data_IF_068556013820
#
_entry.id   IF_068556013820
#
_cell.length_a   1.000
_cell.length_b   1.000
_cell.length_c   1.000
_cell.angle_alpha   90.00
_cell.angle_beta   90.00
_cell.angle_gamma   90.00
#
_symmetry.space_group_name_H-M   'P 1'
#
loop_
_entity.id
_entity.type
_entity.pdbx_description
1 polymer ?
#
# COMPACT_ATOMS: atom_id res chain seq x y z
N UNK A 1 18.19 22.79 -34.69
CA UNK A 1 16.89 22.93 -33.53
C UNK A 1 16.89 21.54 -33.15
N UNK A 2 17.02 22.01 -32.00
CA UNK A 2 17.56 20.86 -30.63
C UNK A 2 16.42 20.08 -30.54
N UNK A 3 16.18 18.96 -30.53
CA UNK A 3 15.23 17.53 -30.07
C UNK A 3 15.70 17.43 -28.57
N UNK A 4 15.49 18.61 -27.69
CA UNK A 4 15.54 18.70 -26.22
C UNK A 4 14.20 17.24 -25.54
N UNK A 5 15.11 16.13 -25.58
CA UNK A 5 14.18 15.56 -24.59
C UNK A 5 13.85 15.46 -23.88
N UNK A 6 12.56 16.13 -23.70
CA UNK A 6 11.65 16.17 -22.11
C UNK A 6 11.33 14.76 -21.74
N UNK A 7 12.10 14.50 -21.02
CA UNK A 7 12.33 13.41 -19.98
C UNK A 7 11.38 13.87 -19.20
N UNK A 8 10.04 13.20 -19.60
CA UNK A 8 8.40 12.99 -18.52
C UNK A 8 8.97 12.66 -17.46
N UNK A 9 9.83 12.93 -16.24
CA UNK A 9 9.62 13.30 -15.08
C UNK A 9 8.14 12.27 -14.64
N UNK A 10 8.11 11.04 -14.02
CA UNK A 10 6.77 10.61 -13.47
C UNK A 10 6.30 11.46 -12.64
N UNK A 11 5.02 11.84 -13.25
CA UNK A 11 4.25 13.28 -12.87
C UNK A 11 3.72 12.74 -11.00
N UNK A 12 4.43 13.25 -10.29
CA UNK A 12 4.30 13.90 -8.89
C UNK A 12 3.46 14.48 -8.94
N UNK A 13 2.79 14.30 -7.45
CA UNK A 13 1.32 14.96 -7.20
C UNK A 13 1.63 16.13 -6.12
N UNK A 14 1.45 17.24 -6.30
CA UNK A 14 1.69 18.20 -4.78
C UNK A 14 0.25 18.13 -4.21
N UNK A 15 0.13 17.95 -3.08
CA UNK A 15 -1.15 17.57 -2.49
C UNK A 15 -0.74 18.87 -1.04
N UNK A 16 -1.70 19.06 -0.70
CA UNK A 16 -1.82 20.14 0.54
C UNK A 16 -2.15 19.87 1.81
N UNK A 17 -1.62 19.67 2.81
CA UNK A 17 -1.41 18.55 3.90
C UNK A 17 -0.68 19.67 5.10
N UNK A 18 -1.35 19.73 6.53
CA UNK A 18 -0.52 20.85 7.57
C UNK A 18 -0.51 22.15 6.88
N UNK A 19 -1.47 22.55 5.71
CA UNK A 19 -0.86 24.06 5.31
C UNK A 19 0.46 23.94 4.59
N UNK A 20 1.16 22.99 4.36
CA UNK A 20 2.02 22.70 3.06
C UNK A 20 1.76 22.21 2.12
N UNK A 21 2.45 22.15 0.94
CA UNK A 21 2.59 21.62 -0.33
C UNK A 21 3.20 20.50 -0.15
N UNK A 22 2.79 19.48 -0.63
CA UNK A 22 3.73 17.94 -0.12
C UNK A 22 3.50 17.31 -1.33
N UNK A 23 5.34 17.44 -2.00
CA UNK A 23 5.52 16.38 -3.35
C UNK A 23 5.24 14.74 -3.19
N UNK A 24 4.62 14.61 -3.26
CA UNK A 24 4.32 13.12 -3.46
C UNK A 24 4.82 12.75 -5.06
N UNK A 25 5.53 11.53 -5.06
CA UNK A 25 6.71 11.32 -5.86
C UNK A 25 7.14 9.40 -6.18
N UNK A 26 7.23 9.13 -7.00
CA UNK A 26 7.22 7.40 -7.26
C UNK A 26 8.37 7.01 -5.99
N UNK A 27 7.99 6.52 -5.64
CA UNK A 27 9.37 5.20 -4.64
C UNK A 27 10.45 4.93 -5.42
N UNK A 28 11.58 5.39 -4.41
CA UNK A 28 12.82 5.21 -4.87
C UNK A 28 13.37 3.61 -3.95
N UNK A 29 14.42 3.26 -4.75
CA UNK A 29 14.60 1.36 -4.48
C UNK A 29 15.08 1.34 -2.69
N UNK A 30 15.59 2.73 -2.28
CA UNK A 30 15.87 2.61 -0.90
C UNK A 30 14.62 2.14 0.01
N UNK A 31 13.36 3.47 -0.51
CA UNK A 31 12.45 3.11 0.43
C UNK A 31 11.45 2.22 0.55
N UNK A 32 11.71 1.16 -0.59
CA UNK A 32 11.17 -0.24 -0.88
C UNK A 32 11.02 -1.21 0.46
N UNK A 33 12.54 -1.28 0.54
CA UNK A 33 12.66 -2.27 2.05
C UNK A 33 11.86 -1.75 3.24
N UNK A 34 11.87 -0.39 3.71
CA UNK A 34 11.49 0.24 4.97
C UNK A 34 9.66 -0.08 4.66
N UNK A 35 9.56 0.85 3.78
CA UNK A 35 8.01 0.12 3.37
C UNK A 35 7.57 -0.43 3.65
N UNK A 36 7.63 -1.82 3.06
CA UNK A 36 7.75 -3.32 3.37
C UNK A 36 7.23 -3.81 4.71
N UNK A 37 8.76 -3.50 5.44
CA UNK A 37 8.62 -3.61 6.86
C UNK A 37 7.28 -3.34 7.35
N UNK A 38 7.22 -1.92 7.28
CA UNK A 38 6.06 -1.20 8.36
C UNK A 38 5.12 -1.48 7.96
N UNK A 39 4.67 -1.80 6.52
CA UNK A 39 3.40 -2.16 6.59
C UNK A 39 3.07 -3.45 6.53
N UNK A 40 3.46 -4.11 6.52
CA UNK A 40 3.25 -5.88 6.42
C UNK A 40 1.91 -6.49 6.84
N UNK A 41 1.76 -6.10 7.96
CA UNK A 41 0.51 -6.39 8.44
C UNK A 41 -0.49 -5.67 7.49
N UNK A 42 -0.25 -4.42 7.52
CA UNK A 42 -1.56 -4.26 6.29
C UNK A 42 -1.80 -4.25 5.14
N UNK A 43 -0.45 -4.84 4.13
CA UNK A 43 -1.03 -5.02 3.09
C UNK A 43 -2.21 -5.99 2.50
N UNK A 44 -2.19 -6.86 3.66
CA UNK A 44 -3.27 -8.19 3.38
C UNK A 44 -4.77 -7.28 3.46
N UNK A 45 -4.90 -5.92 4.08
CA UNK A 45 -6.01 -5.49 3.94
C UNK A 45 -6.29 -4.87 2.39
N UNK A 46 -5.09 -3.98 2.15
CA UNK A 46 -4.87 -3.32 0.99
C UNK A 46 -5.21 -4.59 -0.11
N UNK A 47 -4.45 -5.54 -0.22
CA UNK A 47 -4.92 -6.39 -1.13
C UNK A 47 -6.46 -6.91 -1.52
N UNK A 48 -6.96 -7.26 -0.19
CA UNK A 48 -8.35 -7.37 -0.20
C UNK A 48 -9.17 -6.22 -0.97
N UNK A 49 -8.87 -5.03 -0.39
CA UNK A 49 -9.58 -3.98 -0.94
C UNK A 49 -10.04 -3.76 -2.18
N UNK A 50 -8.47 -3.84 -2.76
CA UNK A 50 -7.95 -4.10 -4.25
C UNK A 50 -8.68 -5.07 -5.16
N UNK A 51 -9.29 -6.16 -4.51
CA UNK A 51 -10.41 -7.15 -4.94
C UNK A 51 -11.46 -7.22 -4.61
N UNK A 52 -12.02 -6.32 -4.03
CA UNK A 52 -13.42 -5.70 -3.75
C UNK A 52 -14.15 -5.51 -4.98
N UNK A 53 -15.14 -6.26 -5.48
CA UNK A 53 -15.97 -5.12 -6.48
C UNK A 53 -16.39 -4.05 -6.13
N UNK A 54 -16.37 -2.98 -6.92
CA UNK A 54 -16.73 -1.51 -6.36
C UNK A 54 -17.95 -1.81 -6.14
N UNK A 55 -19.41 -2.44 -6.25
CA UNK A 55 -20.32 -2.63 -5.78
C UNK A 55 -20.80 -3.05 -4.19
N UNK A 56 -19.46 -3.29 -3.55
CA UNK A 56 -19.49 -3.86 -2.15
C UNK A 56 -19.24 -2.97 -1.22
N UNK A 57 -20.22 -2.13 -1.12
CA UNK A 57 -19.87 -0.70 -0.23
C UNK A 57 -19.19 -1.18 1.95
N UNK A 58 -20.42 -2.19 1.53
CA UNK A 58 -20.53 -2.62 3.25
C UNK A 58 -19.31 -3.76 3.23
N UNK A 59 -18.68 -4.53 2.48
CA UNK A 59 -16.80 -5.22 2.57
C UNK A 59 -15.58 -4.07 2.42
N UNK A 60 -16.05 -3.21 1.50
CA UNK A 60 -15.04 -1.75 1.71
C UNK A 60 -14.84 -1.45 2.98
N UNK A 61 -15.86 -1.34 3.91
CA UNK A 61 -16.32 -0.36 5.01
C UNK A 61 -15.50 -1.27 6.36
N UNK A 62 -15.88 -2.78 5.79
CA UNK A 62 -15.17 -3.20 7.21
C UNK A 62 -13.99 -3.66 7.00
N UNK A 63 -13.48 -3.74 5.77
CA UNK A 63 -11.76 -3.74 5.52
C UNK A 63 -11.32 -2.65 5.74
N UNK A 64 -11.77 -1.77 5.88
CA UNK A 64 -11.15 0.14 5.95
C UNK A 64 -11.54 0.41 7.97
N UNK A 65 -12.06 -0.07 8.60
CA UNK A 65 -12.41 -0.33 9.53
C UNK A 65 -11.16 -1.17 10.21
N UNK A 66 -10.76 -2.30 9.90
CA UNK A 66 -9.92 -2.86 9.85
C UNK A 66 -8.33 -2.68 9.74
N UNK A 67 -7.87 -1.92 8.70
CA UNK A 67 -7.59 -1.04 8.24
C UNK A 67 -7.03 -0.20 9.05
N UNK A 68 -8.05 0.71 9.53
CA UNK A 68 -7.56 1.75 10.56
C UNK A 68 -7.20 1.46 12.16
N UNK A 69 -8.18 0.55 12.36
CA UNK A 69 -8.47 -0.08 13.64
C UNK A 69 -7.07 -1.28 14.40
N UNK A 70 -6.68 -2.18 13.20
CA UNK A 70 -5.51 -2.94 13.12
C UNK A 70 -4.56 -2.56 12.59
N UNK A 71 -4.12 -1.28 11.64
CA UNK A 71 -3.06 -0.95 11.15
C UNK A 71 -3.40 0.39 10.59
N UNK A 72 -3.30 1.71 11.79
CA UNK A 72 -3.78 3.04 11.74
C UNK A 72 -2.00 3.25 11.87
N UNK A 73 -1.16 2.55 12.59
CA UNK A 73 -0.16 3.38 12.72
C UNK A 73 0.63 2.62 11.58
N UNK A 74 0.60 1.71 10.84
CA UNK A 74 1.34 1.40 9.71
C UNK A 74 1.09 2.30 8.71
N UNK A 75 -0.06 2.63 8.73
CA UNK A 75 -0.98 3.57 7.53
C UNK A 75 -0.20 4.84 7.29
N UNK A 76 0.02 5.98 8.24
CA UNK A 76 0.77 6.77 8.45
C UNK A 76 2.09 6.60 8.46
N UNK A 77 3.00 5.42 8.83
CA UNK A 77 4.18 5.29 8.66
C UNK A 77 4.97 5.27 7.47
N UNK A 78 3.79 4.38 6.67
CA UNK A 78 3.66 4.13 5.56
C UNK A 78 4.01 5.18 4.52
N UNK A 79 2.94 5.99 4.82
CA UNK A 79 2.77 7.61 4.21
C UNK A 79 3.74 8.28 4.55
N UNK A 80 4.34 8.45 5.59
CA UNK A 80 5.90 9.18 6.14
C UNK A 80 6.90 8.64 5.14
N UNK A 81 7.27 7.42 4.73
CA UNK A 81 8.17 7.36 4.12
C UNK A 81 7.85 7.40 2.77
N UNK A 82 6.88 7.55 1.69
CA UNK A 82 6.36 8.03 0.68
C UNK A 82 7.14 9.16 0.43
N UNK A 83 6.10 9.98 1.16
CA UNK A 83 6.97 11.74 1.43
C UNK A 83 7.74 12.33 1.69
N UNK A 84 8.53 11.33 2.29
CA UNK A 84 10.45 12.22 3.69
C UNK A 84 9.93 12.53 4.64
N UNK A 85 8.55 12.24 5.26
CA UNK A 85 8.63 13.19 6.47
C UNK A 85 8.79 11.79 7.59
N UNK A 86 8.77 12.79 9.13
CA UNK A 86 8.50 11.80 10.26
C UNK A 86 7.40 11.31 10.19
N UNK A 87 6.53 10.04 11.03
CA UNK A 87 5.62 9.55 11.28
C UNK A 87 4.99 10.52 12.21
N UNK A 88 5.49 11.15 13.38
CA UNK A 88 4.82 12.17 14.20
C UNK A 88 4.65 13.43 13.37
N UNK A 89 5.03 13.82 12.35
CA UNK A 89 4.46 15.08 11.82
C UNK A 89 3.51 14.46 10.70
N UNK A 90 3.28 13.41 10.43
CA UNK A 90 2.00 12.82 9.65
C UNK A 90 1.08 12.61 10.42
N UNK A 91 0.73 12.11 11.86
CA UNK A 91 0.07 12.00 12.78
C UNK A 91 -0.87 13.06 13.08
N UNK A 92 -0.27 14.65 12.74
CA UNK A 92 -0.68 15.80 12.96
C UNK A 92 -1.73 16.35 12.09
N UNK A 93 -2.16 15.97 11.36
CA UNK A 93 -2.69 15.83 10.20
C UNK A 93 -4.61 15.27 10.43
N UNK A 94 -5.10 16.62 9.65
CA UNK A 94 -6.96 16.34 9.96
C UNK A 94 -6.96 14.43 8.68
N UNK A 95 -8.16 14.16 9.58
CA UNK A 95 -8.66 13.00 8.78
C UNK A 95 -8.68 12.66 6.99
N UNK A 96 -9.66 13.85 7.01
CA UNK A 96 -9.52 14.44 5.34
C UNK A 96 -8.24 14.95 4.69
N UNK A 97 -7.62 15.40 5.12
CA UNK A 97 -6.28 16.31 4.37
C UNK A 97 -5.37 14.62 4.64
N UNK A 98 -5.22 13.75 5.24
CA UNK A 98 -4.64 12.45 5.34
C UNK A 98 -5.34 11.35 4.26
N UNK A 99 -6.29 11.29 4.40
CA UNK A 99 -7.05 10.45 3.41
C UNK A 99 -6.23 10.92 2.16
N UNK A 100 -6.62 12.23 1.94
CA UNK A 100 -6.36 12.83 0.05
C UNK A 100 -4.87 12.34 0.26
N UNK A 101 -4.10 12.41 0.87
CA UNK A 101 -2.51 12.35 0.55
C UNK A 101 -2.43 11.17 0.53
N UNK A 102 -2.54 10.27 1.60
CA UNK A 102 -2.86 8.55 1.27
C UNK A 102 -3.14 8.30 -0.01
N UNK A 103 -4.14 8.33 -0.85
CA UNK A 103 -4.88 7.98 -2.06
C UNK A 103 -3.76 8.82 -2.95
N UNK A 104 -3.33 9.87 -3.25
CA UNK A 104 -1.92 10.09 -3.89
C UNK A 104 -0.79 9.16 -3.45
N UNK A 105 -0.47 9.31 -2.59
CA UNK A 105 0.99 8.40 -2.45
C UNK A 105 0.58 6.63 -3.01
N UNK A 106 -0.78 6.41 -2.99
CA UNK A 106 -1.39 5.08 -3.84
C UNK A 106 -1.50 5.33 -4.90
N UNK A 107 -1.93 6.10 -5.59
CA UNK A 107 -2.27 6.37 -6.86
C UNK A 107 -0.78 6.75 -7.53
N UNK A 108 0.12 7.55 -7.40
CA UNK A 108 1.47 7.27 -7.67
C UNK A 108 2.36 6.29 -7.66
N UNK A 109 2.06 5.39 -7.16
CA UNK A 109 2.77 4.22 -7.12
C UNK A 109 2.13 3.04 -7.04
N UNK A 110 0.86 2.98 -7.79
CA UNK A 110 0.10 1.97 -7.81
C UNK A 110 0.45 0.37 -8.79
N UNK A 111 1.59 1.17 -9.66
CA UNK A 111 2.13 0.11 -10.31
C UNK A 111 3.48 -0.69 -9.28
N UNK A 112 3.67 -0.10 -8.60
CA UNK A 112 4.53 -1.18 -7.87
C UNK A 112 3.54 -1.59 -6.94
N UNK A 113 2.80 -0.90 -6.56
CA UNK A 113 2.28 -1.61 -4.96
C UNK A 113 1.40 -3.19 -5.78
N UNK A 114 0.75 -2.91 -6.73
CA UNK A 114 -0.29 -3.84 -7.56
C UNK A 114 0.47 -5.08 -8.12
N UNK A 115 1.62 -4.47 -9.13
CA UNK A 115 2.31 -5.16 -9.33
C UNK A 115 3.36 -6.27 -9.29
N UNK A 116 4.48 -5.18 -7.90
CA UNK A 116 5.37 -5.73 -8.07
C UNK A 116 5.25 -6.17 -6.46
N UNK A 117 4.47 -5.18 -5.25
CA UNK A 117 4.92 -5.90 -3.98
C UNK A 117 3.77 -6.23 -3.43
N UNK A 118 2.48 -6.59 -4.05
CA UNK A 118 1.39 -7.45 -3.66
C UNK A 118 1.87 -9.11 -4.14
N UNK A 119 2.46 -9.22 -5.38
CA UNK A 119 2.83 -10.55 -5.47
C UNK A 119 3.79 -11.13 -4.45
N UNK A 120 4.98 -10.32 -4.18
CA UNK A 120 6.03 -10.55 -3.33
C UNK A 120 5.40 -10.70 -2.40
N UNK A 121 4.47 -10.08 -1.47
CA UNK A 121 4.24 -10.10 -0.06
C UNK A 121 3.11 -11.44 -0.19
N UNK A 122 2.09 -11.61 -1.41
CA UNK A 122 1.26 -12.62 -1.39
C UNK A 122 2.37 -13.89 -1.52
N UNK A 123 3.34 -13.93 -2.44
CA UNK A 123 4.19 -15.49 -2.29
C UNK A 123 4.69 -15.87 -1.51
N UNK A 124 5.22 -15.07 -0.40
CA UNK A 124 5.59 -15.03 1.34
C UNK A 124 4.18 -15.97 1.92
N UNK A 125 3.19 -16.07 1.36
CA UNK A 125 2.20 -17.28 1.99
C UNK A 125 1.92 -18.19 1.18
N UNK A 126 2.36 -18.71 -0.21
CA UNK A 126 2.71 -19.93 -0.17
C UNK A 126 2.72 -20.97 0.70
N UNK A 127 1.81 -21.52 1.63
CA UNK A 127 1.62 -22.64 2.88
C UNK A 127 2.67 -23.77 1.85
N UNK A 128 3.26 -24.61 2.95
CA UNK A 128 4.30 -25.58 2.41
C UNK A 128 3.11 -26.42 1.55
N UNK A 129 3.49 -27.18 0.57
CA UNK A 129 2.30 -28.07 -0.10
C UNK A 129 1.20 -28.87 1.01
N UNK A 130 0.25 -29.24 0.92
CA UNK A 130 0.07 -30.02 1.80
C UNK A 130 -0.04 -31.47 1.49
N UNK A 131 1.47 -31.74 1.94
CA UNK A 131 1.42 -33.31 2.14
C UNK A 131 0.47 -34.00 1.64
N UNK A 132 0.43 -34.65 0.68
CA UNK A 132 -0.60 -35.85 -0.05
C UNK A 132 -0.84 -37.01 0.72
N UNK A 133 -1.72 -37.16 1.78
CA UNK A 133 -1.29 -38.40 2.17
C UNK A 133 -2.92 -38.57 2.22
N UNK A 134 -2.94 -39.26 1.23
CA UNK A 134 -4.21 -40.26 0.36
C UNK A 134 -3.60 -41.41 -0.07
N UNK A 135 -4.71 -42.33 0.00
CA UNK A 135 -5.60 -42.88 0.81
C UNK A 135 -5.07 -44.29 1.27
N UNK A 136 -5.26 -45.33 2.31
CA UNK A 136 -5.56 -46.95 2.95
C UNK A 136 -6.62 -47.05 3.15
N UNK A 137 -7.85 -47.62 1.97
CA UNK A 137 -8.62 -48.07 2.99
C UNK A 137 -8.10 -49.11 3.29
N UNK A 138 -8.54 -49.73 4.67
CA UNK A 138 -8.49 -50.98 5.68
C UNK A 138 -9.85 -51.57 5.34
N UNK A 139 -9.35 -52.95 4.45
CA UNK A 139 -10.63 -53.97 4.13
C UNK A 139 -10.12 -54.62 5.66
N UNK A 140 -11.28 -54.82 6.76
CA UNK A 140 -11.78 -56.03 7.19
C UNK A 140 -12.55 -56.22 8.09
#
# INVERSE_FOLDING_TARGET
>A
MSDELEVLEPAGSSIPYLGEAIEVRPLEIGQVPQLVRKCRGAVNVVLAMDSLPDTNELGFLDLLMDLIGSHGEELYEGVAICVGREPAWIAKGKLDEFVVLATAVFEVNRDFFVQRLAPLLGAGRKSPPASGGGPTPSSS
#
